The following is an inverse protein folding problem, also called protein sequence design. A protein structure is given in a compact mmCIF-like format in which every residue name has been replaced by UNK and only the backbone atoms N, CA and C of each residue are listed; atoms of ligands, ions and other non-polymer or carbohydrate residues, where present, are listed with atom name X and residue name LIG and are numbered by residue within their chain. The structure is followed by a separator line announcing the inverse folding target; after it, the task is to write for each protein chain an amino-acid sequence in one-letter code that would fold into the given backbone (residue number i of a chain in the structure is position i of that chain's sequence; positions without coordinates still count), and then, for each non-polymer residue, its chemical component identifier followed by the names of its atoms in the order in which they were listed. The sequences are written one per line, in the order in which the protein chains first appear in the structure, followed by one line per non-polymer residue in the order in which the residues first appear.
data_IF_799624511432
#
_entry.id   IF_799624511432
#
_cell.length_a   1.000
_cell.length_b   1.000
_cell.length_c   1.000
_cell.angle_alpha   90.00
_cell.angle_beta   90.00
_cell.angle_gamma   90.00
#
_symmetry.space_group_name_H-M   'P 1'
#
loop_
_entity.id
_entity.type
_entity.pdbx_description
1 polymer ?
#
# COMPACT_ATOMS: atom_id res chain seq x y z
N UNK A 1 -27.92 26.17 7.71
CA UNK A 1 -27.22 24.75 8.38
C UNK A 1 -27.12 24.86 10.01
N UNK A 2 -28.01 23.98 10.33
CA UNK A 2 -28.22 24.17 11.72
C UNK A 2 -27.04 24.29 12.84
N UNK A 3 -26.83 24.46 13.93
CA UNK A 3 -25.66 24.06 15.11
C UNK A 3 -25.60 22.93 14.80
N UNK A 4 -26.22 21.99 15.18
CA UNK A 4 -25.68 20.33 14.86
C UNK A 4 -24.80 20.35 13.34
N UNK A 5 -25.06 20.74 12.78
CA UNK A 5 -24.34 20.40 11.12
C UNK A 5 -23.28 21.31 11.53
N UNK A 6 -23.13 22.71 12.64
CA UNK A 6 -21.91 23.05 12.12
C UNK A 6 -21.10 22.22 13.07
N UNK A 7 -21.35 21.60 14.11
CA UNK A 7 -20.77 20.64 15.41
C UNK A 7 -19.99 19.78 14.42
N UNK A 8 -21.23 18.72 13.25
CA UNK A 8 -20.47 17.87 12.64
C UNK A 8 -19.27 17.99 11.81
N UNK A 9 -19.55 19.63 10.97
CA UNK A 9 -18.59 19.71 10.27
C UNK A 9 -17.15 20.27 10.70
N UNK A 10 -17.01 20.93 11.94
CA UNK A 10 -15.84 21.13 12.53
C UNK A 10 -15.20 20.06 12.97
N UNK A 11 -16.26 19.18 13.60
CA UNK A 11 -15.11 17.46 13.98
C UNK A 11 -14.67 16.68 13.03
N UNK A 12 -15.47 17.06 11.85
CA UNK A 12 -14.74 16.03 10.30
C UNK A 12 -13.11 16.84 10.09
N UNK A 13 -13.41 18.04 9.96
CA UNK A 13 -12.57 19.36 9.51
C UNK A 13 -11.08 18.96 10.27
N UNK A 14 -11.53 18.94 12.03
CA UNK A 14 -10.35 18.83 12.75
C UNK A 14 -10.07 16.89 12.65
N UNK A 15 -10.68 16.36 12.55
CA UNK A 15 -9.89 14.82 12.52
C UNK A 15 -9.75 14.92 11.01
N UNK A 16 -9.67 15.81 10.16
CA UNK A 16 -8.67 15.59 8.65
C UNK A 16 -7.46 16.02 9.12
N UNK A 17 -7.38 17.16 9.98
CA UNK A 17 -6.30 17.70 10.13
C UNK A 17 -5.34 17.49 11.13
N UNK A 18 -5.85 16.46 11.73
CA UNK A 18 -5.21 15.34 12.69
C UNK A 18 -4.71 13.96 11.78
N UNK A 19 -5.21 13.73 11.18
CA UNK A 19 -5.01 12.50 10.30
C UNK A 19 -3.95 13.06 9.22
N UNK A 20 -3.95 14.53 8.70
CA UNK A 20 -2.88 14.94 8.09
C UNK A 20 -1.17 14.98 8.98
N UNK A 21 -1.48 15.57 9.59
CA UNK A 21 -0.44 16.26 11.13
C UNK A 21 0.44 14.52 11.19
N UNK A 22 -0.76 13.63 11.61
CA UNK A 22 -0.28 12.17 12.07
C UNK A 22 0.86 11.47 11.01
N UNK A 23 0.31 12.04 9.89
CA UNK A 23 1.03 11.20 8.64
C UNK A 23 2.59 11.86 8.47
N UNK A 24 3.66 10.96 9.36
CA UNK A 24 4.91 10.48 8.93
C UNK A 24 5.31 10.84 7.57
N UNK A 25 6.10 12.04 7.14
CA UNK A 25 6.92 11.72 6.11
C UNK A 25 8.02 11.14 5.85
N UNK A 26 7.61 9.35 5.95
CA UNK A 26 8.96 8.50 6.39
C UNK A 26 10.15 9.23 5.15
N UNK A 27 11.23 9.26 5.75
CA UNK A 27 12.41 9.84 4.71
C UNK A 27 13.22 8.46 4.02
N UNK A 28 13.76 8.30 3.34
CA UNK A 28 13.97 7.26 2.47
C UNK A 28 14.86 7.34 1.99
N UNK A 29 16.26 7.27 1.34
CA UNK A 29 17.33 7.22 0.32
C UNK A 29 16.81 6.44 -1.13
N UNK A 30 16.33 5.71 -1.25
CA UNK A 30 16.04 4.93 -2.27
C UNK A 30 14.97 3.48 -1.78
N UNK A 31 14.15 3.58 -2.94
CA UNK A 31 13.19 2.76 -2.79
C UNK A 31 13.84 1.22 -4.30
N UNK A 32 13.47 -0.11 -3.29
CA UNK A 32 13.86 -1.15 -4.21
C UNK A 32 12.45 -2.25 -4.81
N UNK A 33 12.31 -1.51 -5.68
CA UNK A 33 11.30 -1.96 -7.08
C UNK A 33 11.90 -3.31 -7.48
N UNK A 34 11.50 -4.57 -7.04
CA UNK A 34 11.94 -5.51 -6.79
C UNK A 34 10.97 -6.16 -8.31
N UNK A 35 11.12 -7.16 -9.11
CA UNK A 35 10.62 -7.97 -9.80
C UNK A 35 10.71 -9.12 -10.06
N UNK A 36 9.72 -10.32 -9.93
CA UNK A 36 10.39 -11.63 -9.95
C UNK A 36 9.76 -12.57 -11.19
N UNK A 37 10.95 -13.01 -11.50
CA UNK A 37 10.43 -13.84 -12.90
C UNK A 37 9.10 -15.40 -12.19
N UNK A 38 7.97 -15.56 -12.31
CA UNK A 38 6.70 -16.17 -12.00
C UNK A 38 7.32 -17.58 -12.15
N UNK A 39 7.58 -17.79 -13.34
CA UNK A 39 8.16 -19.09 -13.39
C UNK A 39 9.71 -19.69 -12.91
N UNK A 40 10.08 -18.93 -12.57
CA UNK A 40 11.36 -19.42 -11.35
C UNK A 40 11.24 -19.21 -9.80
N UNK A 41 10.25 -18.78 -9.98
CA UNK A 41 9.73 -18.63 -8.01
C UNK A 41 8.59 -19.38 -7.75
N UNK A 42 8.49 -20.50 -8.56
CA UNK A 42 7.46 -21.32 -8.63
C UNK A 42 8.08 -22.22 -8.47
N UNK A 43 9.36 -22.70 -9.38
CA UNK A 43 10.29 -23.82 -9.34
C UNK A 43 11.16 -23.77 -8.75
N UNK A 44 11.45 -22.79 -7.51
CA UNK A 44 12.79 -22.61 -6.64
C UNK A 44 11.81 -23.01 -5.33
N UNK A 45 10.69 -22.50 -4.96
CA UNK A 45 10.04 -22.91 -3.65
C UNK A 45 9.64 -24.49 -3.46
N UNK A 46 9.36 -24.80 -1.88
CA UNK A 46 9.06 -26.27 -1.51
C UNK A 46 7.37 -25.95 -1.36
N UNK A 47 6.39 -25.13 -1.40
CA UNK A 47 5.69 -24.73 -1.74
C UNK A 47 4.95 -24.73 -3.37
N UNK A 48 4.58 -25.84 -4.19
CA UNK A 48 4.17 -25.68 -5.29
C UNK A 48 3.17 -24.22 -5.58
N UNK A 49 3.23 -23.64 -6.59
CA UNK A 49 2.17 -22.81 -6.99
C UNK A 49 1.18 -23.58 -7.44
N UNK A 50 0.17 -22.98 -7.36
CA UNK A 50 -1.43 -23.76 -7.78
C UNK A 50 -1.82 -23.38 -8.78
N UNK A 51 -1.16 -21.97 -9.33
CA UNK A 51 -1.88 -21.44 -10.92
C UNK A 51 -0.49 -21.81 -11.70
N UNK A 52 -0.84 -22.02 -13.54
CA UNK A 52 0.87 -22.39 -13.59
C UNK A 52 1.36 -20.77 -14.12
N UNK A 53 2.50 -20.97 -14.20
CA UNK A 53 3.58 -19.46 -14.27
C UNK A 53 3.64 -19.25 -15.16
N UNK A 54 2.86 -17.96 -15.43
CA UNK A 54 3.25 -17.18 -16.52
C UNK A 54 5.43 -17.15 -17.11
N UNK A 55 5.15 -17.17 -18.26
CA UNK A 55 6.68 -16.25 -18.52
C UNK A 55 6.95 -15.15 -18.75
N UNK A 56 6.94 -14.73 -17.44
CA UNK A 56 7.05 -13.39 -17.21
C UNK A 56 7.59 -12.45 -15.98
N UNK A 57 8.03 -11.18 -16.02
CA UNK A 57 8.31 -10.96 -14.91
C UNK A 57 7.08 -10.22 -13.84
N UNK A 58 6.91 -9.90 -13.05
CA UNK A 58 5.84 -9.52 -12.11
C UNK A 58 6.48 -8.96 -10.57
N UNK A 59 5.64 -7.75 -10.12
CA UNK A 59 5.97 -7.07 -9.17
C UNK A 59 6.01 -8.06 -8.01
N UNK A 60 7.35 -7.66 -7.37
CA UNK A 60 7.33 -8.79 -6.07
C UNK A 60 7.24 -7.47 -4.89
N UNK A 61 8.15 -6.47 -5.08
CA UNK A 61 7.70 -5.15 -3.84
C UNK A 61 8.35 -3.91 -4.28
N UNK A 62 8.42 -2.92 -3.53
CA UNK A 62 8.84 -1.66 -3.95
C UNK A 62 9.38 -1.66 -2.52
#
# INVERSE_FOLDING_TARGET
MGITGMIYMVKMVFSLIVLILSSSTAKYDYFKFTQQYQHAVCNSNPTPCNDPPDKLFTVHGL
#
